data_IF_590140068339
#
_entry.id   IF_590140068339
#
_cell.length_a   1.000
_cell.length_b   1.000
_cell.length_c   1.000
_cell.angle_alpha   90.00
_cell.angle_beta   90.00
_cell.angle_gamma   90.00
#
_symmetry.space_group_name_H-M   'P 1'
#
loop_
_entity.id
_entity.type
_entity.pdbx_description
1 polymer ?
#
# COMPACT_ATOMS: atom_id res chain seq x y z
N UNK A 1 -19.85 -9.19 27.18
CA UNK A 1 -18.93 -10.10 26.59
C UNK A 1 -19.35 -9.50 25.48
N UNK A 2 -18.03 -8.98 25.16
CA UNK A 2 -17.50 -8.03 23.37
C UNK A 2 -17.06 -9.34 22.56
N UNK A 3 -17.56 -10.40 21.94
CA UNK A 3 -16.60 -10.39 20.88
C UNK A 3 -16.23 -10.28 19.53
N UNK A 4 -15.35 -8.84 19.20
CA UNK A 4 -15.06 -8.25 18.10
C UNK A 4 -13.85 -9.68 17.79
N UNK A 5 -14.58 -10.42 16.82
CA UNK A 5 -13.90 -11.25 16.40
C UNK A 5 -13.64 -10.63 14.70
N UNK A 6 -12.51 -9.48 14.74
CA UNK A 6 -12.07 -8.82 13.19
C UNK A 6 -10.91 -10.60 13.44
N UNK A 7 -11.16 -11.28 11.97
CA UNK A 7 -10.42 -12.41 11.46
C UNK A 7 -9.58 -11.66 10.99
N UNK A 8 -8.12 -11.54 11.69
CA UNK A 8 -6.92 -10.80 11.26
C UNK A 8 -6.06 -11.07 10.17
N UNK A 9 -6.15 -10.43 9.29
CA UNK A 9 -5.15 -10.63 7.54
C UNK A 9 -4.06 -11.17 8.40
N UNK A 10 -3.13 -12.08 8.67
CA UNK A 10 -1.78 -12.49 8.79
C UNK A 10 -0.97 -12.34 8.14
N UNK A 11 -0.54 -11.09 7.54
CA UNK A 11 0.65 -10.79 7.04
C UNK A 11 2.10 -11.43 7.32
N UNK A 12 2.71 -11.92 6.22
CA UNK A 12 4.13 -12.37 6.54
C UNK A 12 5.21 -11.52 5.91
N UNK A 13 5.62 -10.12 7.17
CA UNK A 13 6.36 -9.29 6.07
C UNK A 13 8.03 -10.07 6.14
N UNK A 14 8.53 -10.10 4.70
CA UNK A 14 9.91 -10.65 3.86
C UNK A 14 10.88 -9.41 4.33
N UNK A 15 12.04 -9.54 4.76
CA UNK A 15 13.19 -8.70 4.46
C UNK A 15 12.79 -7.60 5.42
N UNK A 16 12.11 -7.75 6.90
CA UNK A 16 12.24 -6.61 7.92
C UNK A 16 13.81 -6.93 8.46
N UNK A 17 14.28 -5.68 8.90
CA UNK A 17 15.94 -5.91 9.90
C UNK A 17 16.92 -6.38 8.44
N UNK A 18 16.37 -6.25 7.45
CA UNK A 18 17.58 -6.51 6.52
C UNK A 18 18.34 -5.66 5.50
N UNK A 19 19.04 -5.30 4.98
CA UNK A 19 19.42 -4.75 4.13
C UNK A 19 18.84 -4.88 2.58
N UNK A 20 18.04 -3.19 2.23
CA UNK A 20 18.08 -3.40 1.02
C UNK A 20 18.70 -3.02 0.03
N UNK A 21 18.68 -4.57 -1.30
CA UNK A 21 20.07 -4.57 -2.30
C UNK A 21 19.35 -4.07 -3.41
N UNK A 22 17.92 -4.16 -3.66
CA UNK A 22 16.84 -3.90 -4.47
C UNK A 22 17.18 -2.92 -5.71
N UNK A 23 17.92 -1.41 -5.22
CA UNK A 23 17.94 -0.74 -6.29
C UNK A 23 17.38 0.38 -5.73
N UNK A 24 17.50 1.28 -6.42
CA UNK A 24 16.86 2.53 -5.82
C UNK A 24 15.16 3.03 -6.89
N UNK A 25 14.24 2.14 -6.20
CA UNK A 25 13.30 1.72 -7.00
C UNK A 25 12.37 3.01 -7.03
N UNK A 26 12.65 4.42 -6.66
CA UNK A 26 11.90 5.26 -6.78
C UNK A 26 12.32 5.81 -7.93
N UNK A 27 13.32 5.91 -8.54
CA UNK A 27 13.53 6.53 -9.55
C UNK A 27 14.25 6.11 -10.69
N UNK A 28 14.40 4.36 -10.57
CA UNK A 28 14.95 3.64 -11.48
C UNK A 28 14.39 2.29 -11.26
N UNK A 29 14.30 1.64 -12.27
CA UNK A 29 14.05 -0.14 -11.80
C UNK A 29 14.97 -1.19 -11.01
N UNK A 30 14.26 -2.38 -10.77
CA UNK A 30 14.75 -2.70 -9.51
C UNK A 30 13.60 -3.74 -9.01
N UNK A 31 14.20 -4.05 -7.32
CA UNK A 31 13.20 -4.53 -6.86
C UNK A 31 13.55 -6.44 -6.65
N UNK A 32 14.28 -6.94 -7.61
CA UNK A 32 14.34 -8.31 -7.81
C UNK A 32 14.66 -9.38 -5.89
N UNK A 33 15.32 -8.38 -5.24
CA UNK A 33 15.34 -8.84 -3.96
C UNK A 33 14.01 -9.12 -3.55
N UNK A 34 13.24 -8.86 -3.84
CA UNK A 34 11.14 -8.99 -3.33
C UNK A 34 11.74 -10.46 -3.93
N UNK A 35 11.81 -10.87 -4.81
CA UNK A 35 11.51 -12.39 -5.44
C UNK A 35 12.07 -13.11 -5.04
N UNK A 36 13.24 -12.82 -4.81
CA UNK A 36 14.20 -13.78 -4.07
C UNK A 36 13.95 -14.00 -2.79
N UNK A 37 13.15 -13.14 -1.66
CA UNK A 37 12.94 -13.62 -0.65
C UNK A 37 11.89 -13.67 -0.43
N UNK A 38 10.81 -13.99 -1.66
CA UNK A 38 9.21 -14.27 -1.88
C UNK A 38 9.54 -16.13 -2.32
N UNK A 39 10.92 -15.87 -2.90
CA UNK A 39 10.79 -17.76 -2.88
C UNK A 39 11.19 -18.55 -1.82
N UNK A 40 12.30 -17.71 -1.30
CA UNK A 40 12.63 -18.07 -0.07
C UNK A 40 11.47 -18.55 0.83
N UNK A 41 10.66 -17.85 1.33
CA UNK A 41 9.54 -18.12 1.99
C UNK A 41 8.14 -19.36 1.71
N UNK A 42 8.64 -18.95 0.21
CA UNK A 42 7.46 -20.14 -0.13
C UNK A 42 7.90 -21.24 -0.44
N UNK A 43 9.32 -21.96 -0.26
CA UNK A 43 9.80 -22.88 -0.43
C UNK A 43 9.49 -24.05 0.17
N UNK A 44 9.14 -23.93 1.36
CA UNK A 44 8.10 -24.86 1.83
C UNK A 44 6.55 -24.91 1.49
N UNK A 45 6.31 -24.37 1.24
CA UNK A 45 4.66 -24.51 0.48
C UNK A 45 4.79 -24.65 -0.95
N UNK A 46 5.63 -25.33 -1.13
CA UNK A 46 5.73 -25.29 -2.92
C UNK A 46 4.73 -26.26 -2.94
N UNK A 47 4.26 -27.49 -2.74
CA UNK A 47 3.46 -28.31 -3.32
C UNK A 47 1.95 -28.31 -2.32
N UNK A 48 1.92 -27.12 -1.97
CA UNK A 48 0.46 -26.71 -1.08
C UNK A 48 -0.42 -26.51 -1.97
N UNK A 49 -1.07 -27.48 -2.47
CA UNK A 49 -2.53 -26.88 -3.60
C UNK A 49 -3.70 -26.04 -2.48
N UNK A 50 -3.82 -25.98 -1.24
CA UNK A 50 -4.86 -25.36 -0.70
C UNK A 50 -4.56 -24.05 -0.31
N UNK A 51 -3.23 -23.51 -0.30
CA UNK A 51 -2.54 -22.43 -0.12
C UNK A 51 -2.56 -21.46 -1.32
N UNK A 52 -3.36 -19.58 -0.65
CA UNK A 52 -3.20 -18.98 -1.54
C UNK A 52 -2.28 -17.76 -0.90
N UNK A 53 -1.77 -17.42 -1.78
CA UNK A 53 -0.78 -16.42 -1.55
C UNK A 53 -0.88 -15.54 -2.06
N UNK A 54 -1.01 -14.16 -1.37
CA UNK A 54 -1.02 -12.85 -2.06
C UNK A 54 0.34 -12.03 -1.50
N UNK A 55 0.63 -11.89 -3.00
CA UNK A 55 1.73 -10.67 -2.69
C UNK A 55 1.59 -9.36 -3.11
N UNK A 56 1.88 -8.21 -2.02
CA UNK A 56 2.06 -6.95 -1.92
C UNK A 56 3.03 -6.04 -1.82
N UNK A 57 3.05 -5.18 -2.65
CA UNK A 57 4.22 -4.15 -1.98
C UNK A 57 3.32 -3.63 -0.48
N UNK A 58 4.40 -3.10 0.40
CA UNK A 58 3.76 -2.65 1.17
C UNK A 58 3.56 -0.80 2.11
N UNK A 59 4.74 -0.36 1.28
CA UNK A 59 4.96 0.80 1.50
C UNK A 59 3.61 1.67 1.14
N UNK A 60 2.93 1.50 -0.12
CA UNK A 60 2.00 2.45 -0.96
C UNK A 60 0.98 1.43 -1.14
N UNK A 61 0.72 0.40 -0.91
CA UNK A 61 -0.43 -0.52 -0.89
C UNK A 61 -1.62 -0.17 0.33
N UNK A 62 -3.21 0.06 0.21
CA UNK A 62 -3.98 -0.19 1.14
C UNK A 62 -4.71 -1.39 0.78
N UNK A 63 -5.28 -2.34 1.98
CA UNK A 63 -5.82 -3.31 1.62
C UNK A 63 -7.49 -2.86 2.56
N UNK A 64 -8.53 -2.94 1.90
CA UNK A 64 -9.76 -2.27 1.99
C UNK A 64 -10.64 -3.13 2.04
N UNK A 65 -10.13 -4.63 2.36
CA UNK A 65 -11.00 -5.73 2.24
C UNK A 65 -10.86 -6.83 3.45
N UNK A 66 -11.87 -7.53 3.71
CA UNK A 66 -10.85 -8.75 4.87
C UNK A 66 -11.00 -10.13 3.54
N UNK A 67 -9.86 -11.03 4.07
CA UNK A 67 -9.38 -12.18 3.38
C UNK A 67 -10.95 -13.20 2.82
N UNK A 68 -11.91 -13.20 3.62
CA UNK A 68 -13.51 -13.63 3.05
C UNK A 68 -13.72 -13.01 1.51
N UNK A 69 -13.58 -12.15 1.64
CA UNK A 69 -14.03 -10.92 0.01
C UNK A 69 -13.38 -11.04 -0.61
N UNK A 70 -11.44 -11.17 -0.03
CA UNK A 70 -10.64 -11.04 -1.18
C UNK A 70 -10.60 -12.51 -2.07
N UNK A 71 -10.90 -13.51 -1.52
CA UNK A 71 -10.43 -15.08 -1.41
C UNK A 71 -12.48 -15.00 -2.59
N UNK A 72 -13.06 -14.53 -2.47
CA UNK A 72 -14.43 -14.78 -2.88
C UNK A 72 -13.68 -14.09 -4.51
N UNK A 73 -13.63 -13.00 -4.72
CA UNK A 73 -13.33 -12.03 -5.61
C UNK A 73 -12.27 -13.12 -6.35
N UNK A 74 -11.16 -13.65 -5.79
CA UNK A 74 -10.26 -13.88 -7.06
C UNK A 74 -10.63 -15.48 -7.41
N UNK A 75 -11.80 -16.15 -6.56
CA UNK A 75 -12.46 -17.31 -7.09
C UNK A 75 -13.03 -16.99 -8.40
N UNK A 76 -13.89 -16.18 -8.67
CA UNK A 76 -14.52 -15.72 -9.93
C UNK A 76 -13.53 -15.01 -11.04
N UNK A 77 -12.17 -15.15 -10.73
CA UNK A 77 -11.35 -14.62 -11.83
C UNK A 77 -11.16 -15.82 -12.80
N UNK A 78 -11.11 -17.00 -12.02
CA UNK A 78 -11.25 -18.35 -12.50
C UNK A 78 -9.32 -18.38 -13.26
N UNK A 79 -8.72 -17.72 -12.28
CA UNK A 79 -7.57 -17.93 -12.33
C UNK A 79 -6.36 -18.61 -11.77
N UNK A 80 -5.73 -19.32 -11.94
CA UNK A 80 -4.31 -19.71 -11.26
C UNK A 80 -3.35 -19.08 -10.27
N UNK A 81 -3.21 -18.00 -10.95
CA UNK A 81 -2.12 -16.72 -10.87
C UNK A 81 -3.02 -15.55 -11.58
N UNK A 82 -3.37 -14.38 -10.91
CA UNK A 82 -3.96 -13.16 -11.21
C UNK A 82 -3.25 -12.10 -10.83
N UNK A 83 -2.44 -11.40 -11.84
CA UNK A 83 -2.06 -10.18 -11.88
C UNK A 83 -2.18 -8.72 -11.73
N UNK A 84 -1.83 -7.40 -10.40
CA UNK A 84 -2.71 -6.15 -11.19
C UNK A 84 -2.34 -5.76 -12.39
N UNK A 85 -3.39 -5.39 -13.14
CA UNK A 85 -3.41 -4.32 -14.67
C UNK A 85 -2.59 -3.13 -14.55
N UNK A 86 -2.18 -2.54 -15.51
CA UNK A 86 -2.10 -1.14 -15.43
C UNK A 86 -2.32 -0.97 -17.18
N UNK A 87 -2.15 0.80 -17.10
CA UNK A 87 -2.13 1.56 -18.39
C UNK A 87 -0.98 1.62 -19.17
N UNK A 88 -0.23 1.10 -18.76
CA UNK A 88 1.58 1.34 -19.02
C UNK A 88 2.39 0.54 -19.44
N UNK A 89 2.97 -0.07 -20.10
CA UNK A 89 3.92 -1.00 -20.92
C UNK A 89 5.22 -0.44 -19.99
N UNK A 90 5.59 -1.28 -18.85
CA UNK A 90 6.75 -0.85 -18.20
C UNK A 90 7.77 -1.84 -17.83
N UNK A 91 9.44 -1.58 -17.93
CA UNK A 91 9.55 -0.79 -17.92
C UNK A 91 9.95 -0.67 -19.35
N UNK A 92 9.82 -2.13 -20.09
CA UNK A 92 10.21 -1.47 -21.44
C UNK A 92 8.99 -2.19 -22.80
N UNK A 93 8.99 -0.29 -22.80
CA UNK A 93 7.35 -0.30 -23.69
C UNK A 93 7.45 -1.14 -25.12
N UNK A 94 8.78 -1.23 -25.88
CA UNK A 94 9.00 -1.96 -26.98
C UNK A 94 8.08 -3.50 -26.71
N UNK A 95 7.38 -4.20 -25.62
CA UNK A 95 6.99 -5.15 -25.32
C UNK A 95 5.41 -5.12 -25.47
N UNK A 96 4.79 -4.03 -25.72
CA UNK A 96 3.50 -3.51 -25.44
C UNK A 96 2.95 -4.16 -27.18
N UNK A 97 3.50 -4.71 -28.19
CA UNK A 97 3.15 -4.94 -29.04
C UNK A 97 2.78 -6.73 -28.71
N UNK A 98 3.29 -7.44 -27.70
CA UNK A 98 3.23 -8.98 -27.25
C UNK A 98 2.36 -9.29 -26.15
N UNK A 99 1.81 -8.54 -25.64
CA UNK A 99 0.75 -8.13 -24.84
C UNK A 99 -0.38 -9.21 -25.53
N UNK A 100 -1.75 -10.23 -25.06
CA UNK A 100 -2.84 -10.20 -25.64
C UNK A 100 -3.23 -8.99 -25.89
N UNK A 101 -4.17 -8.90 -26.61
CA UNK A 101 -4.95 -7.64 -27.24
C UNK A 101 -6.43 -7.77 -26.20
N UNK A 102 -6.38 -6.65 -25.43
CA UNK A 102 -7.58 -6.42 -24.60
C UNK A 102 -8.74 -5.54 -25.46
N UNK A 103 -10.23 -5.96 -25.44
CA UNK A 103 -10.78 -4.93 -25.87
C UNK A 103 -11.59 -4.08 -24.77
N UNK A 104 -11.14 -4.10 -23.31
CA UNK A 104 -11.75 -3.63 -22.21
C UNK A 104 -11.18 -4.12 -21.22
N UNK A 105 -10.62 -2.96 -20.54
CA UNK A 105 -9.50 -2.86 -18.95
C UNK A 105 -8.67 -2.80 -19.79
N UNK A 106 -7.29 -2.47 -18.31
CA UNK A 106 -6.12 -2.00 -18.50
C UNK A 106 -5.27 -3.34 -19.46
N UNK A 107 -4.28 -3.32 -20.00
CA UNK A 107 -3.91 -4.52 -20.92
C UNK A 107 -2.31 -4.69 -20.48
N UNK A 108 -1.35 -3.68 -19.13
CA UNK A 108 -0.08 -4.60 -18.80
C UNK A 108 -0.19 -4.80 -17.37
N UNK A 109 0.81 -5.86 -17.05
CA UNK A 109 1.05 -6.32 -16.08
C UNK A 109 1.52 -5.47 -15.11
N UNK A 110 1.23 -5.47 -13.74
CA UNK A 110 2.10 -4.38 -12.65
C UNK A 110 2.00 -5.46 -11.35
N UNK A 111 3.53 -5.44 -11.22
CA UNK A 111 4.19 -6.42 -9.99
C UNK A 111 3.67 -6.16 -9.15
N UNK A 112 3.86 -5.21 -8.36
CA UNK A 112 3.36 -4.63 -7.03
C UNK A 112 2.23 -5.28 -6.00
N UNK A 113 1.34 -6.24 -7.13
CA UNK A 113 0.10 -7.35 -6.50
C UNK A 113 -0.17 -8.10 -7.85
N UNK A 114 -0.52 -9.40 -7.05
CA UNK A 114 -0.27 -10.53 -7.37
C UNK A 114 -1.53 -11.52 -6.43
N UNK A 115 -2.25 -12.01 -7.00
CA UNK A 115 -2.79 -13.42 -6.05
C UNK A 115 -2.77 -14.62 -6.89
N UNK A 116 -2.55 -15.39 -5.80
CA UNK A 116 -2.31 -16.87 -6.71
C UNK A 116 -2.33 -18.29 -5.64
N UNK A 117 -2.07 -19.51 -6.23
CA UNK A 117 -2.15 -20.87 -5.64
C UNK A 117 -0.73 -20.82 -5.50
N UNK A 118 -0.35 -21.46 -4.15
CA UNK A 118 1.47 -21.53 -3.93
C UNK A 118 2.10 -22.63 -4.90
N UNK A 119 1.64 -23.53 -4.96
CA UNK A 119 2.60 -24.25 -6.05
C UNK A 119 2.88 -23.42 -7.44
N UNK A 120 1.58 -22.68 -8.58
CA UNK A 120 2.02 -21.92 -9.07
C UNK A 120 2.73 -21.00 -9.40
N UNK A 121 2.35 -20.37 -8.17
CA UNK A 121 3.58 -18.81 -7.33
C UNK A 121 4.88 -19.19 -7.46
N UNK A 122 4.72 -20.46 -6.99
CA UNK A 122 6.46 -21.04 -6.35
C UNK A 122 7.16 -21.62 -7.87
N UNK A 123 6.18 -21.92 -8.98
CA UNK A 123 7.09 -22.48 -10.38
C UNK A 123 7.14 -21.15 -10.77
N UNK A 124 6.35 -20.11 -11.03
CA UNK A 124 6.57 -18.98 -11.65
C UNK A 124 7.86 -18.62 -11.05
N UNK A 125 7.84 -18.22 -9.13
CA UNK A 125 9.05 -17.21 -9.04
C UNK A 125 10.56 -17.97 -9.44
N UNK A 126 10.23 -18.92 -9.35
CA UNK A 126 11.90 -20.10 -9.43
C UNK A 126 12.23 -20.75 -11.37
N UNK A 127 11.02 -20.34 -12.03
CA UNK A 127 11.17 -20.46 -13.48
C UNK A 127 12.72 -19.59 -13.97
N UNK A 128 13.32 -19.03 -13.66
CA UNK A 128 14.72 -18.47 -14.38
C UNK A 128 15.38 -17.52 -12.66
N UNK A 129 16.72 -17.40 -12.36
CA UNK A 129 17.44 -16.77 -11.57
C UNK A 129 16.79 -15.11 -11.70
N UNK A 130 17.15 -14.58 -10.52
CA UNK A 130 17.22 -12.95 -10.66
C UNK A 130 17.91 -12.46 -9.99
N UNK A 131 18.89 -11.40 -10.17
CA UNK A 131 19.71 -11.12 -9.06
C UNK A 131 18.81 -9.54 -8.03
N UNK A 132 19.60 -9.27 -7.16
CA UNK A 132 18.59 -8.49 -6.30
C UNK A 132 18.00 -6.98 -7.11
N UNK A 133 19.06 -6.63 -7.40
CA UNK A 133 18.87 -5.17 -8.39
C UNK A 133 18.49 -5.51 -9.95
N UNK A 134 17.89 -5.99 -9.85
CA UNK A 134 16.94 -6.90 -11.61
C UNK A 134 15.92 -6.09 -11.31
N UNK A 135 14.83 -5.96 -12.46
CA UNK A 135 13.71 -5.09 -12.20
C UNK A 135 12.79 -6.45 -11.71
N UNK A 136 11.59 -6.32 -10.73
CA UNK A 136 10.89 -7.45 -10.85
C UNK A 136 9.34 -7.52 -11.61
N UNK A 137 9.28 -6.00 -11.97
CA UNK A 137 8.33 -6.29 -12.85
C UNK A 137 9.07 -6.33 -14.51
N UNK A 138 9.71 -6.72 -15.38
CA UNK A 138 10.27 -6.71 -16.16
C UNK A 138 10.19 -8.50 -16.09
N UNK A 139 10.76 -8.61 -14.72
CA UNK A 139 10.43 -10.47 -14.70
C UNK A 139 9.56 -11.25 -14.50
N UNK A 140 8.50 -10.89 -14.40
CA UNK A 140 6.66 -11.43 -14.41
C UNK A 140 6.43 -10.83 -16.01
N UNK A 141 6.64 -9.73 -16.32
CA UNK A 141 6.24 -9.01 -17.72
C UNK A 141 6.80 -10.34 -18.52
N UNK A 142 8.52 -10.86 -18.63
CA UNK A 142 8.95 -11.88 -19.85
C UNK A 142 7.84 -13.04 -19.23
N UNK A 143 7.94 -13.69 -18.43
CA UNK A 143 6.64 -14.73 -17.89
C UNK A 143 5.54 -14.71 -18.69
N UNK A 144 4.97 -13.57 -18.29
CA UNK A 144 3.36 -13.17 -18.99
C UNK A 144 3.39 -13.21 -20.47
N UNK A 145 4.27 -13.27 -20.94
CA UNK A 145 4.82 -13.09 -22.53
C UNK A 145 4.96 -14.10 -23.24
N UNK A 146 5.77 -14.90 -22.30
CA UNK A 146 5.64 -16.68 -22.57
C UNK A 146 4.40 -17.57 -22.96
N UNK A 147 4.28 -17.47 -23.90
CA UNK A 147 2.84 -18.12 -24.31
C UNK A 147 2.30 -19.40 -23.15
N UNK A 148 3.51 -20.35 -23.29
CA UNK A 148 3.68 -21.60 -22.93
C UNK A 148 3.63 -21.93 -21.12
N UNK A 149 4.26 -20.76 -20.81
CA UNK A 149 4.28 -20.55 -19.39
C UNK A 149 2.77 -19.81 -19.06
N UNK A 150 2.27 -18.85 -19.49
CA UNK A 150 1.64 -17.92 -19.49
C UNK A 150 0.18 -19.18 -19.26
N UNK A 151 -0.26 -19.65 -20.24
CA UNK A 151 -1.21 -21.20 -20.14
C UNK A 151 -1.00 -22.25 -19.23
N UNK A 152 0.42 -22.92 -19.00
CA UNK A 152 0.59 -23.47 -18.02
C UNK A 152 0.25 -23.08 -16.44
N UNK A 153 0.85 -21.89 -16.09
CA UNK A 153 0.64 -21.72 -15.04
C UNK A 153 -0.61 -20.62 -15.02
N UNK A 154 -1.87 -20.68 -15.88
CA UNK A 154 -3.15 -20.04 -16.06
C UNK A 154 -3.21 -18.81 -15.29
N UNK A 155 -2.12 -17.53 -15.80
CA UNK A 155 -1.99 -16.43 -15.83
C UNK A 155 -2.93 -15.52 -15.78
N UNK A 156 -3.72 -14.46 -15.48
CA UNK A 156 -4.32 -13.72 -15.81
C UNK A 156 -4.34 -12.36 -14.99
N UNK A 157 -4.31 -11.54 -15.93
CA UNK A 157 -4.38 -9.98 -15.55
C UNK A 157 -5.85 -9.47 -15.03
N UNK A 158 -5.93 -8.78 -14.13
CA UNK A 158 -7.01 -8.00 -13.67
C UNK A 158 -7.53 -6.82 -14.22
N UNK A 159 -7.91 -6.51 -15.37
CA UNK A 159 -7.66 -5.42 -16.88
C UNK A 159 -8.71 -4.48 -15.94
N UNK A 160 -10.22 -4.93 -15.26
CA UNK A 160 -10.92 -4.34 -15.12
C UNK A 160 -10.85 -3.71 -13.12
N UNK A 161 -10.10 -4.01 -12.51
CA UNK A 161 -9.75 -3.50 -11.37
C UNK A 161 -10.49 -4.16 -10.65
N UNK A 162 -11.44 -5.48 -10.17
CA UNK A 162 -11.89 -6.13 -9.78
C UNK A 162 -11.17 -6.29 -8.40
N UNK A 163 -10.42 -6.69 -8.22
CA UNK A 163 -9.29 -7.00 -7.14
C UNK A 163 -8.23 -5.56 -6.52
N UNK A 164 -7.85 -5.00 -7.68
CA UNK A 164 -6.42 -4.67 -7.63
C UNK A 164 -6.66 -2.95 -8.37
N UNK A 165 -6.49 -1.79 -7.66
CA UNK A 165 -6.14 -0.72 -8.30
C UNK A 165 -5.09 -0.03 -8.57
N UNK A 166 -4.21 0.10 -9.15
CA UNK A 166 -3.05 0.89 -9.59
C UNK A 166 -3.38 2.27 -9.68
N UNK A 167 -3.03 3.25 -9.54
CA UNK A 167 -3.30 4.46 -9.28
C UNK A 167 -2.79 5.35 -10.04
N UNK A 168 -1.75 4.98 -10.73
CA UNK A 168 -0.91 5.82 -11.87
C UNK A 168 -1.49 5.89 -13.34
N UNK A 169 -2.00 6.98 -13.63
CA UNK A 169 -2.50 7.30 -14.75
C UNK A 169 -4.14 6.62 -14.71
N UNK A 170 -4.83 6.22 -13.75
CA UNK A 170 -5.71 5.81 -13.16
C UNK A 170 -6.35 6.67 -11.71
N UNK A 171 -5.90 7.80 -11.44
CA UNK A 171 -6.05 8.36 -10.24
C UNK A 171 -7.62 9.02 -10.50
N UNK A 172 -8.07 9.46 -11.62
CA UNK A 172 -9.18 10.35 -11.78
C UNK A 172 -10.47 9.23 -12.13
N UNK A 173 -9.99 7.91 -12.42
CA UNK A 173 -10.77 6.76 -12.71
C UNK A 173 -11.65 6.94 -11.43
N UNK A 174 -11.03 6.81 -10.04
CA UNK A 174 -11.41 6.42 -9.19
C UNK A 174 -12.15 7.63 -8.00
N UNK A 175 -13.38 7.36 -7.28
CA UNK A 175 -13.76 7.80 -6.02
C UNK A 175 -13.90 7.09 -4.79
N UNK A 176 -13.57 7.75 -3.65
CA UNK A 176 -14.05 7.33 -2.40
C UNK A 176 -15.39 7.18 -2.23
N UNK A 177 -16.77 6.13 -2.03
CA UNK A 177 -18.19 6.13 -1.87
C UNK A 177 -18.46 6.01 -0.13
N UNK A 178 -19.22 7.40 -0.10
CA UNK A 178 -19.63 7.92 1.02
C UNK A 178 -20.86 7.49 1.63
N UNK A 179 -21.73 7.17 0.16
CA UNK A 179 -23.01 6.38 0.38
C UNK A 179 -23.63 5.51 1.36
N UNK A 180 -22.66 4.60 2.39
CA UNK A 180 -22.68 3.10 2.53
C UNK A 180 -22.35 3.63 4.60
N UNK A 181 -23.50 4.02 4.55
CA UNK A 181 -23.83 4.42 6.29
C UNK A 181 -23.61 3.15 7.17
N UNK A 182 -22.27 3.10 7.94
CA UNK A 182 -22.23 1.99 9.23
C UNK A 182 -21.22 1.22 8.16
N UNK A 183 -20.91 1.38 6.86
CA UNK A 183 -20.25 0.27 6.90
C UNK A 183 -18.52 0.91 6.66
N UNK A 184 -17.47 -0.03 6.40
CA UNK A 184 -16.16 0.60 5.82
C UNK A 184 -16.04 1.60 4.26
N UNK A 185 -15.85 2.22 4.36
CA UNK A 185 -15.55 3.29 3.15
C UNK A 185 -15.21 2.40 1.77
N UNK A 186 -15.48 2.70 0.99
CA UNK A 186 -15.26 1.66 -0.69
C UNK A 186 -14.46 2.59 -1.96
N UNK A 187 -13.29 2.16 -2.45
CA UNK A 187 -13.59 2.81 -3.69
C UNK A 187 -13.98 2.83 -4.77
N UNK A 188 -14.52 2.76 -5.59
CA UNK A 188 -15.14 2.51 -6.94
C UNK A 188 -14.21 3.19 -7.95
N UNK A 189 -13.92 2.38 -8.63
CA UNK A 189 -13.61 2.63 -9.68
C UNK A 189 -14.76 2.94 -11.11
N UNK A 190 -14.87 4.13 -11.73
CA UNK A 190 -16.13 5.08 -12.29
C UNK A 190 -15.97 4.29 -13.57
N UNK A 191 -14.52 4.19 -14.44
CA UNK A 191 -14.04 3.78 -15.37
C UNK A 191 -14.81 2.12 -15.76
N UNK A 192 -14.70 1.14 -15.00
CA UNK A 192 -15.27 -0.10 -15.24
C UNK A 192 -16.39 -0.42 -13.86
N UNK A 193 -16.97 0.63 -13.79
CA UNK A 193 -18.12 0.02 -12.75
C UNK A 193 -17.81 -1.08 -11.66
N UNK A 194 -16.51 -1.13 -11.20
CA UNK A 194 -15.43 -1.92 -9.96
C UNK A 194 -15.32 -1.20 -8.58
N UNK A 195 -15.58 -1.96 -7.61
CA UNK A 195 -15.29 -1.36 -6.53
C UNK A 195 -13.59 -2.15 -5.95
N UNK A 196 -12.52 -1.98 -6.57
CA UNK A 196 -11.38 -2.70 -5.63
C UNK A 196 -11.04 -2.68 -4.53
N UNK A 197 -10.58 -3.58 -4.54
CA UNK A 197 -9.92 -3.35 -2.61
C UNK A 197 -9.00 -3.93 -2.44
N UNK A 198 -7.62 -3.58 -3.39
CA UNK A 198 -6.19 -3.16 -2.80
C UNK A 198 -5.82 -2.66 -3.62
N UNK A 199 -5.26 -0.98 -3.13
CA UNK A 199 -5.13 0.18 -4.15
C UNK A 199 -3.55 0.12 -4.11
N UNK A 200 -2.97 0.32 -4.98
CA UNK A 200 -1.76 0.47 -5.35
C UNK A 200 -1.49 2.00 -5.91
N UNK A 201 -0.31 2.71 -4.59
CA UNK A 201 -0.20 4.12 -5.27
C UNK A 201 0.85 4.04 -5.94
N UNK A 202 0.75 3.19 -7.23
CA UNK A 202 2.20 3.30 -7.90
C UNK A 202 2.89 4.31 -8.74
N UNK A 203 3.75 4.30 -8.46
CA UNK A 203 4.64 5.58 -9.64
C UNK A 203 4.46 6.68 -8.70
N UNK A 204 4.04 7.71 -9.33
CA UNK A 204 3.90 9.17 -8.98
C UNK A 204 2.44 9.57 -8.52
N UNK A 205 1.54 8.29 -7.53
CA UNK A 205 0.60 8.50 -7.78
C UNK A 205 0.23 8.24 -5.53
N UNK A 206 1.26 8.08 -5.10
CA UNK A 206 1.55 8.03 -3.68
C UNK A 206 0.77 9.03 -2.71
N UNK A 207 0.60 10.62 -3.27
CA UNK A 207 0.14 11.78 -2.62
C UNK A 207 -1.92 11.61 -2.57
N UNK A 208 -2.04 11.05 -3.95
CA UNK A 208 -3.35 10.65 -3.97
C UNK A 208 -3.75 9.21 -3.24
N UNK A 209 -2.91 8.05 -2.78
CA UNK A 209 -3.31 7.57 -1.86
C UNK A 209 -2.87 7.70 -0.66
N UNK A 210 -2.32 8.74 -0.28
CA UNK A 210 -2.40 9.48 1.10
C UNK A 210 -3.71 9.68 1.16
N UNK A 211 -4.67 10.44 0.66
CA UNK A 211 -5.40 11.41 0.38
C UNK A 211 -6.63 9.68 0.99
N UNK A 212 -6.53 8.89 -0.05
CA UNK A 212 -7.16 7.53 -0.15
C UNK A 212 -7.46 6.77 1.63
N UNK A 213 -5.49 7.03 1.93
CA UNK A 213 -5.77 6.09 3.07
C UNK A 213 -5.81 7.21 4.40
N UNK A 214 -6.60 8.32 4.70
CA UNK A 214 -7.38 9.08 5.41
C UNK A 214 -9.11 8.54 5.67
N UNK A 215 -9.22 7.63 4.95
CA UNK A 215 -10.61 7.09 4.91
C UNK A 215 -10.77 5.29 4.42
N UNK A 216 -10.18 5.22 3.37
CA UNK A 216 -9.93 3.31 3.39
C UNK A 216 -9.74 2.94 4.77
N UNK A 217 -9.81 1.20 4.31
CA UNK A 217 -9.13 1.01 5.96
C UNK A 217 -9.66 0.76 7.25
N UNK A 218 -11.13 1.11 7.30
CA UNK A 218 -11.48 2.12 8.19
C UNK A 218 -11.22 3.12 9.52
N UNK A 219 -10.31 3.95 8.44
CA UNK A 219 -9.10 4.48 9.07
C UNK A 219 -10.72 5.96 9.87
N UNK A 220 -11.78 6.04 8.82
CA UNK A 220 -12.49 7.41 9.44
C UNK A 220 -14.22 6.42 8.69
N UNK A 221 -14.80 6.72 9.42
CA UNK A 221 -16.31 6.33 9.05
C UNK A 221 -17.39 7.10 9.35
N UNK A 222 -18.28 6.98 9.25
CA UNK A 222 -19.38 8.00 9.29
C UNK A 222 -19.87 7.87 10.89
N UNK A 223 -20.11 6.78 11.66
CA UNK A 223 -20.14 6.67 12.68
C UNK A 223 -19.46 6.64 13.91
N UNK A 224 -17.89 6.69 14.05
CA UNK A 224 -16.96 7.02 14.66
C UNK A 224 -16.39 8.34 14.39
N UNK A 225 -16.07 8.34 13.47
CA UNK A 225 -15.48 9.65 12.38
C UNK A 225 -14.15 9.46 12.04
N UNK A 226 -12.85 9.80 12.63
CA UNK A 226 -11.33 9.56 12.41
C UNK A 226 -11.40 8.56 13.82
N UNK A 227 -11.17 7.29 13.04
CA UNK A 227 -11.03 5.98 14.00
C UNK A 227 -8.90 5.71 14.22
N UNK A 228 -8.13 6.24 13.26
CA UNK A 228 -6.98 6.41 13.19
C UNK A 228 -6.43 7.14 14.39
N UNK A 229 -7.18 8.18 14.80
CA UNK A 229 -6.96 9.51 15.87
C UNK A 229 -6.79 8.89 16.60
N UNK A 230 -7.46 7.73 17.26
CA UNK A 230 -7.26 7.05 18.78
C UNK A 230 -5.75 6.24 18.68
N UNK A 231 -5.36 6.11 17.43
CA UNK A 231 -4.09 5.56 17.27
C UNK A 231 -2.55 6.23 18.13
N UNK A 232 -1.78 5.82 18.98
CA UNK A 232 -1.12 6.16 19.75
C UNK A 232 -1.05 7.67 20.25
N UNK A 233 -2.58 7.74 20.90
CA UNK A 233 -2.71 8.84 21.77
C UNK A 233 -1.68 8.56 23.12
N UNK A 234 -1.08 9.87 23.56
CA UNK A 234 -0.61 9.88 24.69
C UNK A 234 -1.57 10.49 25.75
N UNK A 235 -2.54 9.89 26.63
CA UNK A 235 -3.07 10.43 27.22
C UNK A 235 -2.58 11.10 28.68
N UNK A 236 -2.71 12.49 28.76
CA UNK A 236 -1.89 13.23 29.93
C UNK A 236 -2.65 13.12 30.81
N UNK A 237 -4.24 13.29 30.67
CA UNK A 237 -5.14 13.39 31.81
C UNK A 237 -5.00 12.54 32.99
N UNK A 238 -4.25 11.33 33.12
CA UNK A 238 -4.27 10.60 34.06
C UNK A 238 -2.70 10.26 34.94
N UNK A 239 -2.12 11.04 34.14
CA UNK A 239 -0.97 10.74 34.59
C UNK A 239 -0.13 11.97 35.36
N UNK A 240 0.37 12.32 36.56
CA UNK A 240 1.45 13.27 37.01
C UNK A 240 2.67 14.14 35.96
N UNK A 241 2.01 15.45 36.01
CA UNK A 241 2.76 16.33 35.81
C UNK A 241 4.19 16.02 35.15
N UNK A 242 4.91 15.14 35.70
CA UNK A 242 6.08 14.87 36.05
C UNK A 242 6.46 13.62 34.85
N UNK A 243 5.42 13.30 34.80
CA UNK A 243 5.74 11.89 33.72
C UNK A 243 5.21 12.18 32.32
N UNK A 244 4.64 13.68 32.38
CA UNK A 244 4.70 14.30 30.74
C UNK A 244 5.84 13.96 30.07
N UNK A 245 5.73 13.93 28.64
CA UNK A 245 6.91 13.97 27.66
C UNK A 245 7.85 15.41 28.00
N UNK A 246 8.82 15.32 27.46
CA UNK A 246 9.72 16.70 27.48
C UNK A 246 9.61 17.63 26.56
N UNK A 247 9.64 18.04 26.00
CA UNK A 247 9.32 18.84 24.85
C UNK A 247 10.16 20.18 24.59
N UNK A 248 10.36 20.32 23.36
CA UNK A 248 11.21 21.69 22.54
C UNK A 248 10.10 22.03 22.12
N UNK A 249 10.23 23.31 22.71
CA UNK A 249 9.36 24.62 22.04
C UNK A 249 10.36 25.78 21.56
N UNK A 250 10.39 25.33 19.88
CA UNK A 250 11.22 26.39 18.78
C UNK A 250 10.67 27.45 18.67
N UNK A 251 10.83 28.92 18.71
CA UNK A 251 10.49 29.92 18.79
C UNK A 251 11.30 30.49 17.57
N UNK A 252 10.61 30.84 16.46
CA UNK A 252 11.18 31.59 15.26
C UNK A 252 10.83 33.25 14.94
N UNK A 253 11.28 34.15 15.59
CA UNK A 253 11.27 35.43 15.01
C UNK A 253 12.69 35.84 13.53
N UNK A 254 11.91 35.52 12.13
CA UNK A 254 12.33 35.78 10.89
C UNK A 254 12.45 36.98 10.58
N UNK A 255 11.74 37.94 11.21
CA UNK A 255 10.94 39.56 10.94
C UNK A 255 10.59 40.47 11.30
N UNK A 256 10.44 41.57 11.52
CA UNK A 256 9.78 42.46 12.50
C UNK A 256 8.33 41.65 12.17
N UNK A 257 8.08 41.31 13.70
CA UNK A 257 6.81 41.10 14.25
C UNK A 257 5.88 41.72 15.07
N UNK A 258 4.94 42.88 14.51
CA UNK A 258 4.20 43.62 15.71
C UNK A 258 3.55 42.57 16.88
N UNK A 259 3.41 43.33 17.89
CA UNK A 259 3.00 42.51 19.04
C UNK A 259 3.19 41.22 19.84
N UNK A 260 4.89 41.24 19.75
CA UNK A 260 5.44 40.00 19.72
C UNK A 260 5.91 40.32 21.64
N UNK A 261 5.50 41.04 22.38
CA UNK A 261 5.49 41.05 23.71
C UNK A 261 3.95 40.18 24.19
N UNK A 262 2.94 40.56 23.47
CA UNK A 262 1.82 39.76 23.33
C UNK A 262 2.19 38.14 23.13
N UNK A 263 2.68 38.01 22.05
CA UNK A 263 2.88 36.75 21.44
C UNK A 263 3.98 35.91 22.75
N UNK A 264 4.67 36.21 23.36
CA UNK A 264 5.24 35.76 24.24
C UNK A 264 4.25 35.66 26.11
N UNK A 265 3.54 36.57 25.97
CA UNK A 265 2.77 36.25 27.48
C UNK A 265 1.96 35.49 27.00
N UNK A 266 1.27 34.92 25.91
CA UNK A 266 0.84 33.81 25.34
C UNK A 266 1.41 32.41 25.67
N UNK A 267 2.68 32.52 25.26
CA UNK A 267 3.97 31.07 24.87
C UNK A 267 3.74 31.14 26.91
N UNK A 268 4.22 31.63 27.89
CA UNK A 268 4.33 32.01 29.41
C UNK A 268 2.79 30.65 30.08
N UNK A 269 1.62 31.31 29.12
CA UNK A 269 0.21 30.84 29.27
C UNK A 269 -0.17 29.65 28.66
N UNK A 270 1.12 28.79 28.41
CA UNK A 270 0.74 27.41 27.75
C UNK A 270 0.94 26.60 28.80
N UNK A 271 -0.41 25.92 28.79
CA UNK A 271 -0.90 24.77 29.55
C UNK A 271 -0.10 23.55 29.74
N UNK A 272 1.16 23.30 29.82
CA UNK A 272 2.30 22.35 30.07
C UNK A 272 3.27 22.72 31.25
N UNK A 273 3.50 21.60 32.20
CA UNK A 273 4.73 22.00 33.08
C UNK A 273 6.03 22.92 32.48
N UNK A 274 6.55 23.85 32.81
CA UNK A 274 7.19 24.80 32.47
C UNK A 274 8.58 23.50 32.91
N UNK A 275 8.87 22.77 33.53
CA UNK A 275 10.04 21.89 34.10
C UNK A 275 9.95 20.83 33.01
N UNK A 276 9.23 20.62 31.89
CA UNK A 276 8.93 19.78 31.28
C UNK A 276 9.37 20.41 29.81
N UNK A 277 9.10 21.39 29.44
CA UNK A 277 9.77 22.61 28.24
C UNK A 277 11.05 22.83 28.22
N UNK A 278 12.07 22.70 26.89
CA UNK A 278 13.12 23.25 26.86
C UNK A 278 12.62 24.42 25.51
N UNK A 279 13.11 25.88 26.57
CA UNK A 279 12.82 26.95 25.24
C UNK A 279 13.66 26.82 24.00
N UNK A 280 13.92 27.13 22.73
CA UNK A 280 14.80 27.71 22.09
C UNK A 280 13.82 29.05 21.33
N UNK A 281 14.97 30.38 21.02
CA UNK A 281 14.72 31.15 20.26
C UNK A 281 15.40 31.62 19.46
N UNK A 282 14.90 31.64 18.19
CA UNK A 282 15.74 32.39 17.18
C UNK A 282 15.26 33.41 16.70
N UNK A 283 15.97 34.56 16.94
CA UNK A 283 15.78 36.05 16.38
C UNK A 283 16.99 36.37 15.40
N UNK A 284 16.45 36.87 13.95
CA UNK A 284 17.09 37.16 13.14
C UNK A 284 17.10 39.13 13.11
N UNK A 285 16.18 39.59 14.06
CA UNK A 285 15.72 40.71 13.43
C UNK A 285 16.52 41.82 14.68
#
# INVERSE_FOLDING_TARGET
MNWLLVKSFGFLVLGLGTTWNGGDVRYYTGGGQKIRLLREALQKYRNDENLIVLFIDSYDVIVNANTDEILKRFYKQEAKVLFSAEGFCWPDSTLAAKYPIVKFGKRYLNSGAFIGYAPQVYKMITHQPIEDGEDDQLFYTMLYLDDHLREELDIKLDGTSEIFQNLNGAAEDVKIDFSSAGKSLQLINNAYGTSPIIIHGNGNSKIHLNSFGNYLANWWNAKDGCVACKEYVISLKDKNEEEWPTVLLSVFITRVTPFIDFYFEYLKKLNYPKSRMSLFIYNQV
#
